data_IF_199617941726
#
_entry.id   IF_199617941726
#
_cell.length_a   1.000
_cell.length_b   1.000
_cell.length_c   1.000
_cell.angle_alpha   90.00
_cell.angle_beta   90.00
_cell.angle_gamma   90.00
#
_symmetry.space_group_name_H-M   'P 1'
#
loop_
_entity.id
_entity.type
_entity.pdbx_description
1 polymer ?
#
# COMPACT_ATOMS: atom_id res chain seq x y z
N UNK A 1 54.53 55.67 53.31
CA UNK A 1 53.37 56.12 53.52
C UNK A 1 52.92 55.20 52.37
N UNK A 2 52.17 54.60 51.69
CA UNK A 2 50.67 54.23 51.84
C UNK A 2 49.93 55.38 50.63
N UNK A 3 49.55 54.34 49.38
CA UNK A 3 48.21 53.55 49.19
C UNK A 3 48.56 52.11 48.13
N UNK A 4 47.87 51.41 48.93
CA UNK A 4 47.83 50.31 47.96
C UNK A 4 46.83 50.17 46.58
N UNK A 5 47.35 48.95 45.65
CA UNK A 5 46.27 49.08 44.60
C UNK A 5 45.49 47.16 45.11
N UNK A 6 44.38 47.29 44.99
CA UNK A 6 43.48 45.90 44.42
C UNK A 6 42.00 46.19 45.09
N UNK A 7 41.55 45.54 43.66
CA UNK A 7 40.70 44.38 43.41
C UNK A 7 40.32 43.84 42.14
N UNK A 8 41.19 43.01 41.46
CA UNK A 8 41.09 42.51 40.46
C UNK A 8 39.97 41.02 40.33
N UNK A 9 38.44 41.73 40.25
CA UNK A 9 37.31 40.18 39.84
C UNK A 9 37.33 39.99 37.86
N UNK A 10 37.87 38.07 38.08
CA UNK A 10 38.55 38.44 37.13
C UNK A 10 36.59 37.81 36.72
N UNK A 11 36.82 38.61 35.12
CA UNK A 11 35.81 37.86 33.79
C UNK A 11 35.97 36.41 33.82
N UNK A 12 35.04 35.91 34.42
CA UNK A 12 34.60 34.48 34.49
C UNK A 12 34.01 33.97 33.16
N UNK A 13 34.72 33.88 31.93
CA UNK A 13 34.08 33.41 30.82
C UNK A 13 33.25 32.30 31.31
N UNK A 14 31.74 32.61 31.56
CA UNK A 14 30.87 31.94 31.39
C UNK A 14 30.36 31.62 30.13
N UNK A 15 31.18 30.48 29.35
CA UNK A 15 30.51 29.45 28.43
C UNK A 15 29.75 28.69 28.65
N UNK A 16 28.28 29.23 29.35
CA UNK A 16 27.39 28.41 28.99
C UNK A 16 27.18 28.01 27.90
N UNK A 17 27.27 26.50 27.22
CA UNK A 17 26.75 25.96 25.87
C UNK A 17 25.39 25.95 26.40
N UNK A 18 25.10 27.13 25.26
CA UNK A 18 23.26 26.98 24.46
C UNK A 18 23.70 25.69 23.77
N UNK A 19 24.09 24.52 24.11
CA UNK A 19 23.67 23.02 23.25
C UNK A 19 22.06 23.12 23.22
N UNK A 20 20.77 23.58 23.02
CA UNK A 20 19.43 23.51 22.45
C UNK A 20 19.96 22.68 21.48
N UNK A 21 19.56 21.39 21.87
CA UNK A 21 19.95 20.02 21.18
C UNK A 21 18.53 20.34 20.85
N UNK A 22 18.42 20.76 19.60
CA UNK A 22 18.00 20.09 18.26
C UNK A 22 18.26 18.72 18.24
N UNK A 23 17.39 17.89 18.99
CA UNK A 23 17.48 16.44 18.41
C UNK A 23 16.28 16.67 17.02
N UNK A 24 17.14 16.99 16.34
CA UNK A 24 16.61 16.15 15.02
C UNK A 24 16.44 14.45 14.93
N UNK A 25 15.06 14.20 15.42
CA UNK A 25 15.07 13.29 15.42
C UNK A 25 15.44 12.31 14.10
N UNK A 26 16.53 11.58 14.42
CA UNK A 26 16.60 10.71 13.59
C UNK A 26 15.58 9.87 13.26
N UNK A 27 15.84 9.39 11.46
CA UNK A 27 14.42 9.47 11.23
C UNK A 27 14.86 7.57 11.80
N UNK A 28 13.49 7.56 12.42
CA UNK A 28 13.46 6.05 12.99
C UNK A 28 14.47 4.85 12.72
N UNK A 29 15.19 4.49 13.00
CA UNK A 29 16.14 3.39 12.25
C UNK A 29 15.21 1.97 11.99
N UNK A 30 14.66 2.06 11.04
CA UNK A 30 13.90 0.87 10.46
C UNK A 30 14.38 -0.35 10.87
N UNK A 31 14.26 -0.71 12.19
CA UNK A 31 15.55 -2.28 12.38
C UNK A 31 14.65 -2.94 12.20
N UNK A 32 14.83 -3.88 10.99
CA UNK A 32 14.18 -5.10 10.80
C UNK A 32 14.18 -6.41 11.74
N UNK A 33 12.86 -5.72 12.48
CA UNK A 33 12.99 -6.76 13.34
C UNK A 33 11.88 -8.00 13.36
N UNK A 34 12.13 -8.45 12.65
CA UNK A 34 11.16 -9.96 12.17
C UNK A 34 10.48 -11.24 13.49
N UNK A 35 11.25 -10.00 14.96
CA UNK A 35 10.59 -11.20 16.11
C UNK A 35 9.74 -9.74 16.90
N UNK A 36 9.07 -8.89 16.17
CA UNK A 36 8.44 -7.46 16.92
C UNK A 36 7.45 -7.34 15.67
N UNK A 37 7.27 -8.13 14.52
CA UNK A 37 6.27 -7.55 13.62
C UNK A 37 5.40 -9.03 14.10
N UNK A 38 3.91 -7.67 14.67
CA UNK A 38 2.68 -7.97 14.88
C UNK A 38 1.95 -8.82 13.61
N UNK A 39 1.74 -10.05 14.33
CA UNK A 39 0.12 -10.04 12.65
C UNK A 39 -1.19 -9.46 13.12
N UNK A 40 -1.04 -8.27 12.70
CA UNK A 40 -2.66 -7.63 12.64
C UNK A 40 -2.72 -6.78 11.77
N UNK A 41 -3.63 -7.18 10.85
CA UNK A 41 -4.73 -6.80 10.24
C UNK A 41 -5.76 -7.57 11.04
N UNK A 42 -7.09 -7.34 11.86
CA UNK A 42 -8.19 -8.29 12.02
C UNK A 42 -9.07 -8.31 10.98
N UNK A 43 -8.31 -9.73 10.37
CA UNK A 43 -8.67 -10.55 8.80
C UNK A 43 -7.92 -10.32 8.35
N UNK A 44 -6.38 -10.87 8.73
CA UNK A 44 -5.20 -11.61 8.22
C UNK A 44 -5.03 -12.98 7.57
N UNK A 45 -6.25 -13.19 6.79
CA UNK A 45 -5.85 -14.47 6.66
C UNK A 45 -5.58 -15.27 5.40
N UNK A 46 -4.36 -15.36 6.12
CA UNK A 46 -2.87 -15.98 5.79
C UNK A 46 -2.81 -16.99 6.18
N UNK A 47 -2.70 -18.31 5.42
CA UNK A 47 -1.76 -19.35 5.95
C UNK A 47 -0.87 -18.86 6.71
N UNK A 48 -0.59 -18.83 8.08
CA UNK A 48 0.57 -18.97 9.07
C UNK A 48 1.17 -20.21 9.06
N UNK A 49 0.20 -21.28 9.74
CA UNK A 49 0.98 -22.49 9.73
C UNK A 49 -0.16 -23.69 9.81
N UNK A 50 0.68 -24.81 9.08
CA UNK A 50 0.01 -25.84 8.85
C UNK A 50 -1.25 -25.42 8.08
N UNK A 51 -1.01 -25.20 6.59
CA UNK A 51 -2.25 -24.96 5.62
C UNK A 51 -2.24 -26.55 5.00
N UNK A 52 -3.52 -26.19 4.30
CA UNK A 52 -4.30 -27.82 3.70
C UNK A 52 -3.16 -27.50 2.06
N UNK A 53 -3.02 -28.62 1.83
CA UNK A 53 -2.06 -28.65 0.71
C UNK A 53 -3.36 -28.38 -0.59
N UNK A 54 -2.53 -27.92 -1.58
CA UNK A 54 -3.21 -27.15 -2.88
C UNK A 54 -2.63 -28.46 -3.68
N UNK A 55 -1.27 -28.69 -4.18
CA UNK A 55 -1.46 -30.07 -5.04
C UNK A 55 -0.89 -30.80 -4.55
N UNK A 56 -2.18 -32.03 -4.20
CA UNK A 56 -2.15 -33.19 -3.31
C UNK A 56 -2.83 -34.17 -4.33
N UNK A 57 -2.15 -35.62 -5.04
CA UNK A 57 -2.88 -36.38 -5.96
C UNK A 57 -1.91 -36.44 -6.71
N UNK A 58 -2.09 -37.83 -7.96
CA UNK A 58 -0.48 -38.16 -8.63
C UNK A 58 -0.69 -37.54 -9.73
N UNK A 59 -1.35 -36.34 -9.84
CA UNK A 59 -1.71 -35.88 -11.40
C UNK A 59 -0.65 -34.56 -10.88
N UNK A 60 -0.56 -34.18 -9.78
CA UNK A 60 0.77 -32.87 -8.92
C UNK A 60 1.95 -33.60 -9.40
N UNK A 61 1.68 -34.99 -8.37
CA UNK A 61 3.14 -35.67 -8.54
C UNK A 61 3.85 -35.90 -10.20
N UNK A 62 3.22 -36.44 -10.89
CA UNK A 62 3.49 -36.35 -12.65
C UNK A 62 4.15 -34.93 -12.88
N UNK A 63 3.25 -34.03 -12.93
CA UNK A 63 3.45 -32.65 -13.07
C UNK A 63 4.97 -31.81 -12.49
N UNK A 64 4.79 -32.21 -11.01
CA UNK A 64 6.66 -32.52 -10.57
C UNK A 64 7.78 -33.09 -11.22
N UNK A 65 7.37 -34.08 -12.09
CA UNK A 65 8.27 -35.25 -12.14
C UNK A 65 8.56 -34.57 -13.45
N UNK A 66 7.62 -33.89 -14.55
CA UNK A 66 7.52 -32.97 -15.94
C UNK A 66 8.62 -31.80 -15.21
N UNK A 67 8.62 -31.22 -14.03
CA UNK A 67 9.22 -29.76 -14.53
C UNK A 67 10.50 -30.13 -13.83
N UNK A 68 11.14 -31.25 -13.75
CA UNK A 68 12.67 -31.52 -12.77
C UNK A 68 12.28 -31.33 -11.43
N UNK A 69 11.31 -30.76 -10.89
CA UNK A 69 11.37 -31.07 -9.00
C UNK A 69 11.20 -32.38 -8.60
N UNK A 70 12.46 -32.74 -8.79
CA UNK A 70 12.07 -34.27 -8.62
C UNK A 70 11.97 -34.21 -6.20
N UNK A 71 11.59 -35.30 -6.06
CA UNK A 71 11.74 -35.64 -4.86
C UNK A 71 12.72 -35.49 -4.08
N UNK A 72 14.11 -35.48 -4.31
CA UNK A 72 15.61 -35.61 -4.24
C UNK A 72 15.55 -33.77 -3.54
N UNK A 73 15.31 -33.28 -4.91
CA UNK A 73 15.81 -31.53 -5.05
C UNK A 73 14.85 -31.19 -3.77
N UNK A 74 13.57 -31.27 -3.87
CA UNK A 74 12.82 -30.89 -2.94
C UNK A 74 13.17 -31.35 -1.32
N UNK A 75 13.38 -32.25 -0.80
CA UNK A 75 14.02 -33.04 -0.03
C UNK A 75 15.41 -32.00 0.42
N UNK A 76 16.42 -31.80 -0.56
CA UNK A 76 17.52 -30.60 -0.51
C UNK A 76 16.92 -29.50 0.07
N UNK A 77 15.77 -28.40 -0.98
CA UNK A 77 15.70 -27.53 -0.69
C UNK A 77 15.06 -27.03 0.74
N UNK A 78 14.33 -28.14 1.24
CA UNK A 78 13.67 -28.12 2.87
C UNK A 78 14.82 -27.94 3.88
N UNK A 79 16.09 -28.07 3.44
CA UNK A 79 16.84 -28.03 4.29
C UNK A 79 17.77 -26.99 4.23
N UNK A 80 17.60 -26.01 3.11
CA UNK A 80 17.69 -24.39 3.70
C UNK A 80 17.23 -23.74 3.94
N UNK A 81 17.61 -22.65 4.14
CA UNK A 81 17.12 -21.63 5.40
C UNK A 81 15.79 -21.07 4.60
N UNK A 82 14.65 -20.65 4.99
CA UNK A 82 13.29 -20.60 5.04
C UNK A 82 13.56 -19.04 4.19
N UNK A 83 12.51 -18.99 2.72
CA UNK A 83 12.14 -18.25 2.48
C UNK A 83 11.66 -16.99 3.00
N UNK A 84 11.95 -16.15 3.64
CA UNK A 84 11.17 -15.18 4.62
C UNK A 84 10.50 -14.26 3.67
N UNK A 85 9.36 -14.32 3.76
CA UNK A 85 8.35 -13.64 2.50
C UNK A 85 7.93 -12.60 3.31
N UNK A 86 7.67 -10.79 2.76
CA UNK A 86 7.15 -9.64 3.07
C UNK A 86 5.70 -9.92 1.90
N UNK A 87 4.60 -9.71 3.13
CA UNK A 87 3.24 -9.64 2.59
C UNK A 87 2.35 -8.09 3.29
N UNK A 88 1.73 -7.53 2.30
CA UNK A 88 1.22 -6.22 2.49
C UNK A 88 0.07 -6.43 3.02
N UNK A 89 -0.11 -5.85 3.67
CA UNK A 89 -1.26 -5.93 4.68
C UNK A 89 -3.06 -5.85 4.14
N UNK A 90 -3.00 -5.90 3.00
CA UNK A 90 -4.56 -6.11 2.37
C UNK A 90 -4.94 -7.22 1.56
N UNK A 91 -5.88 -7.42 0.54
CA UNK A 91 -6.09 -8.34 0.00
C UNK A 91 -5.15 -9.29 -1.02
N UNK A 92 -5.10 -7.80 -1.84
CA UNK A 92 -4.08 -7.96 -2.86
C UNK A 92 -3.02 -8.80 -3.01
N UNK A 93 -2.24 -8.38 -1.49
CA UNK A 93 -0.92 -8.43 -1.28
C UNK A 93 -0.87 -9.58 -0.70
N UNK A 94 -2.09 -10.28 -0.15
CA UNK A 94 -2.42 -11.75 0.24
C UNK A 94 -2.66 -12.88 -0.68
N UNK A 95 -3.54 -12.49 -1.80
CA UNK A 95 -3.37 -13.38 -2.81
C UNK A 95 -2.52 -13.46 -3.54
N UNK A 96 -1.47 -12.47 -3.76
CA UNK A 96 -0.16 -12.58 -4.76
C UNK A 96 0.78 -13.44 -3.62
N UNK A 97 1.18 -13.16 -2.30
CA UNK A 97 1.71 -13.48 -1.51
C UNK A 97 1.57 -15.09 -1.50
N UNK A 98 0.58 -15.54 -1.50
CA UNK A 98 0.31 -16.71 -1.39
C UNK A 98 0.38 -17.86 -2.36
N UNK A 99 0.55 -17.39 -4.17
CA UNK A 99 0.52 -17.34 -5.30
C UNK A 99 1.97 -18.11 -5.46
N UNK A 100 2.70 -17.26 -4.40
CA UNK A 100 4.31 -17.35 -4.33
C UNK A 100 4.21 -18.49 -3.22
N UNK A 101 3.82 -18.27 -2.25
CA UNK A 101 3.99 -19.44 -0.97
C UNK A 101 3.80 -20.90 -1.61
N UNK A 102 2.17 -21.05 -2.22
CA UNK A 102 2.17 -22.29 -2.72
C UNK A 102 2.98 -22.60 -3.64
N UNK A 103 3.76 -21.94 -4.45
CA UNK A 103 4.63 -22.44 -5.67
C UNK A 103 6.05 -23.18 -5.16
N UNK A 104 6.26 -22.04 -3.93
CA UNK A 104 7.81 -22.46 -3.53
C UNK A 104 7.57 -23.53 -2.74
N UNK A 105 6.27 -23.66 -2.07
CA UNK A 105 5.79 -24.94 -1.07
C UNK A 105 6.18 -26.40 -1.68
N UNK A 106 4.93 -25.95 -2.40
CA UNK A 106 4.64 -27.59 -3.11
C UNK A 106 4.88 -27.81 -4.25
N UNK A 107 5.18 -26.96 -5.12
CA UNK A 107 6.13 -27.14 -6.44
C UNK A 107 7.73 -27.56 -6.09
N UNK A 108 8.43 -25.97 -5.64
CA UNK A 108 9.75 -25.98 -5.36
C UNK A 108 10.15 -26.77 -3.97
N UNK A 109 9.78 -27.14 -3.06
CA UNK A 109 10.12 -27.78 -2.16
C UNK A 109 10.80 -26.97 -0.73
N UNK A 110 10.89 -25.47 -0.92
CA UNK A 110 11.14 -24.27 0.09
C UNK A 110 10.14 -24.49 0.88
N UNK A 111 10.85 -24.09 2.56
CA UNK A 111 9.81 -23.26 3.35
C UNK A 111 9.49 -21.98 3.08
N UNK A 112 8.26 -21.58 3.01
CA UNK A 112 8.08 -20.29 3.19
C UNK A 112 7.38 -19.46 4.59
N UNK A 113 7.92 -18.92 5.27
CA UNK A 113 7.26 -17.50 6.38
C UNK A 113 6.95 -16.53 6.08
N UNK A 114 5.95 -16.42 6.21
CA UNK A 114 5.12 -14.72 5.95
C UNK A 114 5.31 -13.89 6.57
N UNK A 115 5.32 -12.54 6.59
CA UNK A 115 5.59 -11.41 7.49
C UNK A 115 4.67 -10.41 6.79
N UNK A 116 4.09 -10.12 7.36
CA UNK A 116 3.05 -8.75 7.55
C UNK A 116 3.81 -7.20 7.47
N UNK A 117 4.00 -6.54 6.41
CA UNK A 117 4.59 -5.88 5.96
C UNK A 117 3.32 -4.32 6.19
N UNK A 118 4.29 -3.87 6.42
CA UNK A 118 2.73 -1.94 6.68
C UNK A 118 3.45 -1.05 5.66
N UNK A 119 4.68 -0.67 5.47
CA UNK A 119 5.42 0.31 5.18
C UNK A 119 6.45 -0.50 3.64
N UNK A 120 6.63 0.25 2.86
CA UNK A 120 7.21 0.21 1.50
C UNK A 120 8.81 0.43 2.06
N UNK A 121 9.27 1.21 2.71
CA UNK A 121 10.51 1.88 3.33
C UNK A 121 10.96 0.81 4.32
N UNK A 122 10.21 -0.28 5.39
CA UNK A 122 10.42 -1.34 5.73
C UNK A 122 10.77 -2.64 5.17
N UNK A 123 9.69 -2.64 3.84
CA UNK A 123 9.90 -3.53 2.77
C UNK A 123 11.24 -3.72 2.51
N UNK A 124 11.55 -2.95 1.72
CA UNK A 124 13.00 -2.56 1.08
C UNK A 124 13.97 -2.78 1.95
N UNK A 125 14.01 -1.91 2.92
CA UNK A 125 15.11 -1.94 4.04
C UNK A 125 15.71 -3.77 4.41
N UNK A 126 14.57 -4.55 4.94
CA UNK A 126 14.39 -5.20 5.42
C UNK A 126 14.43 -6.28 4.21
N UNK A 127 14.53 -6.33 3.30
CA UNK A 127 14.98 -6.87 1.59
C UNK A 127 16.50 -6.89 1.65
N UNK A 128 16.96 -5.49 1.67
CA UNK A 128 18.38 -5.05 1.47
C UNK A 128 19.14 -5.49 2.13
N UNK A 129 18.92 -5.86 4.06
CA UNK A 129 19.86 -6.41 4.53
C UNK A 129 19.59 -8.10 4.39
N UNK A 130 19.00 -8.28 3.44
CA UNK A 130 18.65 -9.71 3.59
C UNK A 130 18.20 -10.69 4.68
N UNK A 131 17.59 -9.80 5.70
CA UNK A 131 16.87 -10.43 6.68
C UNK A 131 15.05 -11.24 5.98
N UNK A 132 14.76 -9.93 5.12
CA UNK A 132 13.34 -10.44 4.13
C UNK A 132 14.12 -11.38 2.96
N UNK A 133 13.68 -12.35 2.35
CA UNK A 133 14.29 -12.71 1.19
C UNK A 133 12.92 -12.07 0.00
N UNK A 134 12.22 -11.90 0.27
CA UNK A 134 10.92 -11.40 -1.12
C UNK A 134 10.07 -10.57 -0.47
N UNK A 135 9.75 -9.32 -1.54
CA UNK A 135 8.05 -8.83 -1.49
C UNK A 135 7.81 -8.70 -3.40
N UNK A 136 6.60 -9.31 -3.23
CA UNK A 136 6.25 -9.37 -4.72
C UNK A 136 4.81 -8.06 -5.27
N UNK A 137 4.79 -7.48 -3.76
CA UNK A 137 3.74 -5.92 -4.00
C UNK A 137 3.99 -4.76 -3.73
N UNK A 138 4.98 -4.07 -3.83
CA UNK A 138 5.77 -3.17 -3.71
C UNK A 138 5.05 -2.02 -4.50
N UNK A 139 4.52 -1.36 -4.10
CA UNK A 139 4.06 0.00 -4.97
C UNK A 139 4.96 1.15 -5.06
N UNK A 140 5.13 1.66 -5.93
CA UNK A 140 6.28 2.58 -7.05
C UNK A 140 5.62 3.33 -7.37
N UNK A 141 5.41 5.00 -7.02
CA UNK A 141 6.03 6.37 -7.96
C UNK A 141 6.86 6.74 -7.57
N UNK A 142 7.03 7.92 -8.16
CA UNK A 142 8.29 8.67 -8.06
C UNK A 142 7.77 9.57 -6.54
N UNK A 143 6.76 10.06 -7.01
CA UNK A 143 6.20 11.26 -6.02
C UNK A 143 5.89 9.70 -4.84
N UNK A 144 5.49 9.02 -4.56
CA UNK A 144 4.82 8.03 -3.65
C UNK A 144 6.80 7.98 -2.61
N UNK A 145 7.61 7.57 -3.50
CA UNK A 145 9.62 7.07 -2.89
C UNK A 145 9.66 8.53 -2.40
N UNK A 146 9.71 9.50 -3.00
CA UNK A 146 9.74 11.16 -2.68
C UNK A 146 9.39 11.11 -1.30
N UNK A 147 7.94 10.82 -1.56
CA UNK A 147 7.35 11.27 0.35
C UNK A 147 7.70 10.56 1.18
N UNK A 148 8.38 9.08 1.18
CA UNK A 148 8.62 8.64 1.85
C UNK A 148 10.50 8.29 2.42
N UNK A 149 10.76 9.40 1.71
CA UNK A 149 12.33 9.63 1.35
C UNK A 149 13.08 8.57 0.87
N UNK A 150 12.36 7.46 0.07
CA UNK A 150 13.06 6.09 -0.81
C UNK A 150 13.93 6.84 -1.68
N UNK A 151 15.46 6.61 -1.74
CA UNK A 151 16.41 7.07 -2.90
C UNK A 151 15.99 6.02 -4.29
N UNK A 152 16.37 4.75 -3.56
CA UNK A 152 15.77 3.83 -4.96
C UNK A 152 16.05 2.40 -4.32
N UNK A 153 15.45 1.49 -5.07
CA UNK A 153 15.87 0.09 -4.73
C UNK A 153 16.87 -0.66 -5.90
N UNK A 154 17.85 0.29 -6.59
CA UNK A 154 18.72 -0.46 -7.37
C UNK A 154 19.93 -0.83 -6.93
N UNK A 155 19.69 -1.51 -5.23
CA UNK A 155 20.84 -2.24 -4.92
C UNK A 155 20.18 -3.68 -4.76
N UNK A 156 18.94 -3.45 -5.15
CA UNK A 156 17.95 -4.89 -5.33
C UNK A 156 18.06 -5.40 -6.68
N UNK A 157 17.30 -6.75 -6.82
CA UNK A 157 17.30 -7.07 -7.89
C UNK A 157 15.34 -6.99 -7.66
N UNK A 158 15.14 -5.56 -8.60
CA UNK A 158 13.35 -5.30 -8.56
C UNK A 158 13.02 -5.37 -10.07
N UNK A 159 12.04 -6.36 -10.13
CA UNK A 159 11.25 -6.07 -11.50
C UNK A 159 9.78 -5.88 -11.61
N UNK A 160 8.79 -5.93 -12.88
CA UNK A 160 7.82 -5.40 -12.68
C UNK A 160 6.66 -6.72 -12.10
N UNK A 161 6.25 -6.36 -11.08
CA UNK A 161 4.99 -7.92 -10.97
C UNK A 161 4.02 -8.00 -11.91
N UNK A 162 3.83 -7.10 -12.79
CA UNK A 162 2.85 -7.22 -13.78
C UNK A 162 1.11 -7.10 -13.29
N UNK A 163 0.98 -6.45 -12.26
CA UNK A 163 0.13 -5.66 -11.41
C UNK A 163 0.21 -4.25 -11.56
N UNK A 164 -0.87 -3.27 -12.43
CA UNK A 164 -0.87 -2.16 -12.07
C UNK A 164 -1.88 -1.79 -11.10
N UNK A 165 -1.15 -1.02 -10.47
CA UNK A 165 -1.78 0.00 -9.68
C UNK A 165 -2.42 0.99 -9.75
N UNK A 166 -3.71 1.22 -9.43
CA UNK A 166 -5.04 2.85 -9.22
C UNK A 166 -4.89 3.15 -8.15
N UNK A 167 -4.33 4.26 -7.90
CA UNK A 167 -5.37 4.64 -6.45
C UNK A 167 -6.43 5.99 -7.21
N UNK A 168 -7.73 5.89 -6.30
CA UNK A 168 -8.41 7.05 -6.41
C UNK A 168 -9.53 7.31 -6.03
N UNK A 169 -10.50 8.03 -6.35
CA UNK A 169 -11.61 8.58 -5.87
C UNK A 169 -12.61 8.08 -7.00
N UNK A 170 -13.44 7.31 -6.10
CA UNK A 170 -14.72 6.41 -6.63
C UNK A 170 -16.47 6.61 -5.81
N UNK A 171 -16.88 6.58 -7.48
CA UNK A 171 -18.81 6.59 -7.39
C UNK A 171 -18.90 5.25 -7.47
N UNK A 172 -20.18 4.56 -6.54
CA UNK A 172 -20.80 3.81 -6.57
C UNK A 172 -21.29 3.41 -8.12
N UNK A 173 -21.47 2.37 -8.55
CA UNK A 173 -22.15 2.37 -9.87
C UNK A 173 -23.46 2.31 -9.76
N UNK A 174 -24.29 2.08 -8.63
CA UNK A 174 -25.55 2.56 -8.18
C UNK A 174 -26.00 3.80 -8.24
N UNK A 175 -24.88 4.72 -8.26
CA UNK A 175 -25.23 5.93 -9.14
C UNK A 175 -24.96 6.25 -10.50
N UNK A 176 -23.66 5.64 -10.46
CA UNK A 176 -23.68 6.27 -12.34
C UNK A 176 -24.39 5.51 -13.32
N UNK A 177 -25.23 4.18 -12.81
CA UNK A 177 -26.20 3.45 -13.99
C UNK A 177 -27.08 4.48 -13.98
N UNK A 178 -27.46 5.44 -13.14
CA UNK A 178 -28.41 6.60 -13.21
C UNK A 178 -28.14 7.75 -13.69
N UNK A 179 -26.53 8.15 -13.38
CA UNK A 179 -25.89 10.01 -13.38
C UNK A 179 -24.49 9.58 -14.30
N UNK A 180 -24.33 9.37 -15.25
CA UNK A 180 -22.99 8.68 -15.84
C UNK A 180 -22.37 9.75 -15.79
N UNK A 181 -22.95 10.84 -16.17
CA UNK A 181 -21.62 12.23 -16.04
C UNK A 181 -21.46 12.53 -14.58
N UNK A 182 -21.41 11.49 -13.59
CA UNK A 182 -20.58 12.00 -12.37
C UNK A 182 -19.24 10.67 -12.52
N UNK A 183 -19.04 10.22 -13.22
CA UNK A 183 -17.90 9.15 -13.76
C UNK A 183 -16.66 10.68 -14.10
N UNK A 184 -17.26 11.58 -13.90
CA UNK A 184 -16.24 12.89 -14.27
C UNK A 184 -15.98 13.67 -13.28
N UNK A 185 -14.65 14.29 -13.11
CA UNK A 185 -14.55 15.97 -12.29
C UNK A 185 -15.63 16.54 -12.50
N UNK A 186 -15.41 16.94 -13.56
CA UNK A 186 -16.45 17.86 -14.17
C UNK A 186 -17.96 18.26 -14.09
N UNK A 187 -18.16 17.06 -13.40
CA UNK A 187 -19.95 16.95 -12.96
C UNK A 187 -19.89 17.82 -11.84
N UNK A 188 -19.26 17.52 -10.63
CA UNK A 188 -18.71 18.09 -9.30
C UNK A 188 -18.94 19.46 -9.33
N UNK A 189 -18.39 20.34 -10.98
CA UNK A 189 -18.10 21.69 -10.58
C UNK A 189 -19.34 22.67 -10.49
N UNK A 190 -20.84 21.85 -11.16
CA UNK A 190 -22.07 22.21 -10.60
C UNK A 190 -22.64 21.84 -11.80
N UNK A 191 -23.98 21.23 -11.53
CA UNK A 191 -25.21 20.89 -10.26
C UNK A 191 -25.33 19.74 -9.36
N UNK A 192 -23.99 18.76 -9.27
CA UNK A 192 -24.24 17.42 -8.78
C UNK A 192 -23.93 17.46 -7.64
N UNK A 193 -23.45 18.59 -6.84
CA UNK A 193 -22.84 18.63 -5.81
C UNK A 193 -24.30 17.55 -4.21
N UNK A 194 -25.23 17.62 -4.98
CA UNK A 194 -26.15 17.22 -4.22
C UNK A 194 -26.19 15.71 -4.46
N UNK A 195 -25.13 15.03 -5.01
CA UNK A 195 -25.24 13.62 -4.94
C UNK A 195 -23.58 12.90 -4.36
N UNK A 196 -23.10 14.48 -3.42
CA UNK A 196 -22.39 14.00 -3.01
C UNK A 196 -22.74 14.24 -1.00
N UNK A 197 -22.14 13.12 0.09
CA UNK A 197 -22.64 13.96 1.36
C UNK A 197 -22.81 15.19 1.39
N UNK A 198 -23.15 15.49 2.71
CA UNK A 198 -22.88 16.96 2.97
C UNK A 198 -21.91 17.48 3.52
N UNK A 199 -21.05 18.32 3.76
CA UNK A 199 -20.26 18.56 4.89
C UNK A 199 -20.80 19.04 6.17
N UNK A 200 -20.05 18.22 7.03
CA UNK A 200 -20.63 17.63 8.58
C UNK A 200 -21.33 16.27 8.88
N UNK A 201 -21.60 15.79 7.73
CA UNK A 201 -22.63 14.52 7.90
C UNK A 201 -22.07 13.14 8.48
N UNK A 202 -20.59 13.17 7.96
CA UNK A 202 -19.90 12.14 9.00
C UNK A 202 -19.50 12.11 10.17
N UNK A 203 -20.42 11.02 11.13
CA UNK A 203 -19.83 10.98 12.55
C UNK A 203 -18.69 11.00 12.66
N UNK A 204 -17.98 11.83 13.71
CA UNK A 204 -17.34 12.17 14.37
C UNK A 204 -16.10 11.11 14.47
N UNK A 205 -16.91 10.12 15.25
CA UNK A 205 -16.58 8.99 15.98
C UNK A 205 -15.97 7.99 14.73
N UNK A 206 -16.22 8.45 13.33
CA UNK A 206 -15.73 7.47 12.51
C UNK A 206 -14.30 8.51 11.83
N UNK A 207 -14.53 9.76 12.29
CA UNK A 207 -13.19 10.03 11.67
C UNK A 207 -11.76 9.51 12.27
N UNK A 208 -10.51 9.92 11.69
CA UNK A 208 -9.43 9.29 11.95
C UNK A 208 -9.05 9.91 13.63
N UNK A 209 -8.53 9.32 14.69
CA UNK A 209 -7.84 9.53 15.33
C UNK A 209 -9.11 10.85 16.56
N UNK A 210 -10.40 10.38 16.60
CA UNK A 210 -11.15 10.77 17.71
C UNK A 210 -10.58 9.79 19.33
N UNK A 211 -9.80 10.57 19.55
CA UNK A 211 -9.17 9.64 20.99
C UNK A 211 -10.30 9.20 22.18
N UNK A 212 -10.79 9.95 22.05
CA UNK A 212 -12.52 9.91 22.99
C UNK A 212 -13.57 9.02 22.55
N UNK A 213 -13.89 8.97 21.19
CA UNK A 213 -14.64 8.59 20.24
C UNK A 213 -16.00 9.12 20.49
N UNK A 214 -16.15 10.54 21.51
CA UNK A 214 -17.03 11.35 21.63
C UNK A 214 -17.17 13.01 20.73
N UNK A 215 -16.48 13.00 20.08
CA UNK A 215 -16.70 14.05 19.20
C UNK A 215 -16.15 15.54 19.73
N UNK A 216 -15.19 15.16 20.96
CA UNK A 216 -14.69 16.33 22.03
C UNK A 216 -13.46 16.69 21.52
N UNK A 217 -12.50 16.56 20.32
CA UNK A 217 -11.62 17.15 20.07
C UNK A 217 -11.50 18.33 19.72
N UNK A 218 -11.00 19.46 19.78
CA UNK A 218 -10.57 20.59 18.95
C UNK A 218 -10.12 20.08 17.44
N UNK A 219 -9.80 21.39 17.14
CA UNK A 219 -9.19 21.21 15.36
C UNK A 219 -8.22 20.41 15.63
N UNK A 220 -6.91 20.96 16.50
CA UNK A 220 -5.59 20.70 16.63
C UNK A 220 -5.83 18.81 17.21
N UNK A 221 -6.57 18.52 17.50
CA UNK A 221 -6.93 16.63 18.26
C UNK A 221 -7.09 15.49 17.28
N UNK A 222 -6.97 16.25 15.77
CA UNK A 222 -7.63 15.06 14.32
C UNK A 222 -6.08 14.96 13.16
N UNK A 223 -5.28 14.04 13.63
CA UNK A 223 -3.94 14.12 13.45
C UNK A 223 -3.83 13.87 11.65
N UNK A 224 -4.06 14.96 10.99
CA UNK A 224 -3.64 14.58 9.16
C UNK A 224 -2.33 14.77 9.14
N UNK A 225 -1.46 15.31 10.51
CA UNK A 225 0.06 15.22 10.52
C UNK A 225 0.75 13.99 11.10
N UNK A 226 0.56 13.08 10.07
CA UNK A 226 0.96 12.17 10.44
C UNK A 226 2.84 12.15 9.99
N UNK A 227 3.68 11.77 10.75
CA UNK A 227 5.43 11.95 10.39
C UNK A 227 5.39 11.66 8.86
N UNK A 228 4.86 10.21 8.21
CA UNK A 228 4.71 10.42 6.58
C UNK A 228 3.27 11.23 5.90
N UNK A 229 2.99 11.95 6.69
CA UNK A 229 1.26 12.75 6.22
C UNK A 229 1.74 14.07 5.66
N UNK A 230 0.89 15.44 6.09
CA UNK A 230 1.27 16.65 5.41
C UNK A 230 2.15 17.48 6.49
N UNK A 231 3.26 17.92 5.03
CA UNK A 231 4.05 18.82 5.58
C UNK A 231 3.94 19.69 7.17
N UNK A 232 4.15 20.34 8.12
CA UNK A 232 3.90 20.63 9.54
C UNK A 232 3.66 22.23 9.08
N UNK A 233 2.47 22.74 8.24
CA UNK A 233 2.27 23.82 8.01
C UNK A 233 0.68 23.62 7.72
N UNK A 234 -0.22 22.56 7.79
CA UNK A 234 -1.21 22.11 6.58
C UNK A 234 -2.51 22.45 7.74
N UNK A 235 -3.44 23.20 8.03
CA UNK A 235 -4.85 22.89 9.11
C UNK A 235 -5.55 22.03 8.88
N UNK A 236 -5.44 20.43 9.57
CA UNK A 236 -6.49 20.14 9.72
C UNK A 236 -7.30 20.39 10.32
N UNK A 237 -8.73 20.47 9.85
CA UNK A 237 -9.53 21.02 10.79
C UNK A 237 -10.64 19.79 10.88
N UNK A 238 -10.59 19.54 12.30
CA UNK A 238 -12.14 18.26 12.32
C UNK A 238 -11.89 16.72 11.76
N UNK A 239 -10.38 16.81 11.33
CA UNK A 239 -9.85 15.25 10.74
C UNK A 239 -10.53 15.09 9.17
N UNK A 240 -10.58 16.60 8.96
CA UNK A 240 -10.58 16.31 7.39
C UNK A 240 -9.59 17.76 6.45
N UNK A 241 -9.70 17.50 5.33
CA UNK A 241 -8.79 18.93 3.91
C UNK A 241 -9.85 19.68 3.76
N UNK A 242 -9.73 20.83 4.26
CA UNK A 242 -10.64 21.79 3.82
C UNK A 242 -10.30 22.29 2.74
N UNK A 243 -10.57 22.46 1.75
CA UNK A 243 -10.03 23.97 0.40
C UNK A 243 -10.37 24.87 0.59
N UNK A 244 -9.96 26.07 -0.16
CA UNK A 244 -10.48 27.31 0.27
C UNK A 244 -11.58 27.95 -0.16
N UNK A 245 -11.95 27.07 -1.47
CA UNK A 245 -13.43 27.68 -1.43
C UNK A 245 -14.77 26.85 -0.98
N UNK A 246 -14.49 25.91 0.42
CA UNK A 246 -15.09 25.64 1.34
C UNK A 246 -14.63 26.08 2.65
N UNK A 247 -13.88 26.59 3.30
CA UNK A 247 -13.54 27.58 4.18
C UNK A 247 -14.69 28.70 4.85
N UNK A 248 -15.19 28.50 5.87
CA UNK A 248 -16.26 29.61 6.19
C UNK A 248 -15.50 29.89 7.72
N UNK A 249 -16.35 31.29 7.74
CA UNK A 249 -15.16 32.37 8.54
C UNK A 249 -14.69 32.14 10.14
N UNK A 250 -16.13 30.97 10.68
CA UNK A 250 -16.33 30.32 12.08
C UNK A 250 -15.27 29.29 11.97
N UNK A 251 -14.78 28.63 10.52
CA UNK A 251 -14.25 27.15 10.76
C UNK A 251 -15.66 26.24 10.92
N UNK A 252 -16.59 26.61 10.73
CA UNK A 252 -17.72 25.79 10.74
C UNK A 252 -17.88 24.36 9.44
N UNK A 253 -18.76 23.63 9.56
CA UNK A 253 -18.79 22.81 8.20
C UNK A 253 -19.55 23.86 7.25
N UNK A 254 -19.32 23.67 5.36
CA UNK A 254 -19.68 24.82 4.51
C UNK A 254 -21.28 23.65 3.90
N UNK A 255 -21.71 24.65 3.74
CA UNK A 255 -23.22 24.25 3.28
C UNK A 255 -23.08 24.05 2.06
N UNK A 256 -22.73 24.90 1.81
CA UNK A 256 -21.93 24.28 -0.32
C UNK A 256 -20.78 23.34 -0.69
N UNK A 257 -20.41 22.69 -0.03
CA UNK A 257 -19.79 21.40 -0.06
C UNK A 257 -19.77 20.38 0.23
N UNK A 258 -19.38 19.35 -0.41
CA UNK A 258 -19.91 17.38 0.23
C UNK A 258 -18.06 16.92 0.23
N UNK A 259 -18.42 16.38 1.21
CA UNK A 259 -17.38 14.80 2.02
C UNK A 259 -17.08 13.92 0.91
N UNK A 260 -16.07 13.62 0.90
CA UNK A 260 -15.22 12.39 0.35
C UNK A 260 -15.05 11.50 1.44
N UNK A 261 -15.37 10.43 1.31
CA UNK A 261 -14.16 9.51 2.16
C UNK A 261 -12.96 8.77 1.93
N UNK A 262 -12.02 9.34 2.96
CA UNK A 262 -10.72 9.07 3.08
C UNK A 262 -10.46 8.06 3.73
N UNK A 263 -9.13 7.10 3.19
CA UNK A 263 -7.88 6.47 3.80
C UNK A 263 -7.31 6.80 5.30
N UNK A 264 -6.17 6.82 4.76
CA UNK A 264 -4.99 7.19 5.57
C UNK A 264 -4.63 8.16 4.35
N UNK A 265 -3.98 9.56 5.18
CA UNK A 265 -3.36 11.16 4.46
C UNK A 265 -1.95 10.54 4.36
N UNK A 266 -0.94 9.50 4.49
CA UNK A 266 -0.26 9.12 4.31
C UNK A 266 -0.06 8.00 2.92
N UNK A 267 -1.44 7.89 2.44
CA UNK A 267 -1.26 6.70 1.16
C UNK A 267 -1.36 6.98 0.02
N UNK A 268 -1.73 8.78 -0.28
CA UNK A 268 -1.35 9.63 -1.19
C UNK A 268 -1.53 11.02 -1.13
N UNK A 269 -0.23 11.54 -0.26
CA UNK A 269 -0.12 12.50 0.21
C UNK A 269 0.03 13.60 -0.43
N UNK A 270 -0.86 14.05 0.06
CA UNK A 270 -1.12 15.82 -1.02
C UNK A 270 -2.06 15.49 -2.32
N UNK A 271 -2.01 14.56 -2.71
CA UNK A 271 -2.59 14.78 -4.22
C UNK A 271 -3.85 15.06 -4.54
N UNK A 272 -4.81 14.53 -3.85
CA UNK A 272 -6.09 14.32 -4.09
C UNK A 272 -6.03 15.47 -3.40
N UNK A 273 -6.19 16.02 -2.21
CA UNK A 273 -5.84 17.40 -1.05
C UNK A 273 -5.30 18.71 -2.24
N UNK A 274 -4.32 18.63 -2.66
CA UNK A 274 -4.21 19.52 -3.87
C UNK A 274 -4.85 19.65 -5.08
N UNK A 275 -5.29 18.32 -5.99
CA UNK A 275 -6.00 18.00 -6.64
C UNK A 275 -7.57 19.17 -6.63
N UNK A 276 -7.99 18.76 -5.54
CA UNK A 276 -9.18 19.25 -4.79
C UNK A 276 -9.40 20.57 -4.87
N UNK A 277 -8.14 21.31 -4.49
CA UNK A 277 -7.41 22.80 -4.40
C UNK A 277 -7.58 23.42 -5.43
N UNK A 278 -7.09 22.76 -6.45
CA UNK A 278 -6.28 23.29 -7.96
C UNK A 278 -7.59 23.21 -8.64
N UNK A 279 -7.97 22.32 -8.86
CA UNK A 279 -9.65 22.40 -9.39
C UNK A 279 -10.81 22.78 -9.24
N UNK A 280 -10.41 23.30 -8.12
CA UNK A 280 -11.32 24.44 -7.16
C UNK A 280 -13.03 23.21 -7.01
N UNK A 281 -12.74 22.06 -6.49
CA UNK A 281 -14.12 21.11 -6.40
C UNK A 281 -14.18 21.10 -4.79
N UNK A 282 -15.54 21.40 -4.98
CA UNK A 282 -16.55 21.55 -3.41
C UNK A 282 -16.67 20.51 -2.55
N UNK A 283 -15.13 19.86 -2.37
CA UNK A 283 -15.21 18.76 -1.78
C UNK A 283 -14.10 18.92 -0.40
N UNK A 284 -14.45 18.01 0.90
CA UNK A 284 -13.59 18.36 1.89
C UNK A 284 -13.69 16.76 2.06
N UNK A 285 -12.44 16.66 2.25
CA UNK A 285 -11.34 14.81 1.99
C UNK A 285 -11.85 14.98 3.42
N UNK A 286 -12.25 13.63 3.86
CA UNK A 286 -12.47 13.18 5.20
C UNK A 286 -11.94 11.90 5.29
N UNK A 287 -10.82 11.74 6.78
CA UNK A 287 -10.31 10.76 6.81
C UNK A 287 -11.06 10.34 7.83
N UNK A 288 -11.02 8.40 7.49
CA UNK A 288 -11.39 7.48 8.77
C UNK A 288 -10.80 6.70 9.07
N UNK A 289 -9.55 6.51 8.15
CA UNK A 289 -8.41 5.26 8.42
C UNK A 289 -8.91 3.91 8.11
N UNK A 290 -8.61 3.08 8.57
CA UNK A 290 -8.58 2.02 8.48
C UNK A 290 -10.15 1.03 8.86
N UNK A 291 -11.57 2.22 9.05
CA UNK A 291 -12.58 2.10 9.26
C UNK A 291 -13.55 2.38 7.87
N UNK A 292 -12.31 2.53 7.25
CA UNK A 292 -13.31 3.07 5.54
C UNK A 292 -14.06 2.04 4.40
N UNK A 293 -13.37 0.66 4.40
CA UNK A 293 -14.40 -0.40 3.62
C UNK A 293 -15.09 -0.67 4.37
N UNK A 294 -15.36 -0.61 5.84
CA UNK A 294 -16.56 -0.84 6.56
C UNK A 294 -17.58 -0.11 6.16
N UNK A 295 -17.32 1.18 5.97
CA UNK A 295 -18.54 2.70 5.92
C UNK A 295 -18.51 2.56 4.66
N UNK A 296 -17.64 2.39 4.00
CA UNK A 296 -18.23 1.92 2.48
C UNK A 296 -19.07 0.86 2.06
N UNK A 297 -19.44 -0.31 2.58
CA UNK A 297 -20.05 -1.24 2.57
C UNK A 297 -21.36 -1.10 3.47
N UNK A 298 -21.32 -0.20 4.53
CA UNK A 298 -22.22 -0.18 5.02
C UNK A 298 -23.29 0.98 4.66
N UNK A 299 -22.54 1.87 3.70
CA UNK A 299 -23.09 3.08 3.26
C UNK A 299 -24.21 2.50 1.70
N UNK A 300 -23.38 1.70 1.27
CA UNK A 300 -23.53 0.75 -0.51
C UNK A 300 -24.62 -0.38 0.14
N UNK A 301 -24.78 -0.50 1.57
CA UNK A 301 -25.98 -2.13 1.18
C UNK A 301 -27.15 -0.93 1.96
N UNK A 302 -26.92 0.42 2.23
CA UNK A 302 -27.89 1.41 2.64
C UNK A 302 -28.37 2.28 1.15
N UNK A 303 -28.19 2.07 -0.25
CA UNK A 303 -27.53 2.71 -1.02
C UNK A 303 -27.44 4.28 -0.92
N UNK A 304 -27.17 4.44 -0.06
CA UNK A 304 -26.48 5.88 0.38
C UNK A 304 -25.50 6.51 -0.75
N UNK A 305 -25.61 7.75 -0.98
CA UNK A 305 -25.21 9.11 -2.02
C UNK A 305 -23.63 8.79 -1.31
N UNK A 306 -22.59 8.42 -2.16
CA UNK A 306 -21.15 8.73 -1.58
C UNK A 306 -20.25 8.76 -2.39
N UNK A 307 -18.91 9.50 -2.40
CA UNK A 307 -17.68 9.48 -2.94
C UNK A 307 -17.03 9.12 -1.49
N UNK A 308 -16.25 8.02 -2.22
CA UNK A 308 -14.75 7.76 -1.57
C UNK A 308 -13.29 7.41 -2.20
N UNK A 309 -12.18 7.30 -1.80
CA UNK A 309 -10.80 6.84 -2.03
C UNK A 309 -10.85 5.47 -1.95
N UNK A 310 -10.22 4.77 -3.09
CA UNK A 310 -9.81 3.47 -3.27
C UNK A 310 -9.00 2.88 -4.04
N UNK A 311 -8.42 1.71 -4.36
CA UNK A 311 -7.41 1.46 -5.45
C UNK A 311 -7.59 0.29 -6.08
N UNK A 312 -7.14 0.35 -7.40
CA UNK A 312 -7.23 -1.21 -8.23
C UNK A 312 -5.89 -1.58 -8.41
N UNK A 313 -5.91 -3.69 -7.90
CA UNK A 313 -6.66 -3.92 -7.50
C UNK A 313 -7.23 -4.03 -5.99
N UNK A 314 -8.68 -4.28 -5.70
CA UNK A 314 -9.22 -4.12 -4.41
C UNK A 314 -9.99 -5.08 -4.26
N UNK A 315 -10.05 -6.05 -3.41
CA UNK A 315 -11.27 -6.76 -3.34
C UNK A 315 -12.96 -5.87 -2.97
N UNK A 316 -12.75 -4.29 -2.49
CA UNK A 316 -13.76 -3.91 -2.03
C UNK A 316 -15.00 -3.06 -3.73
N UNK A 317 -13.87 -3.26 -4.74
CA UNK A 317 -14.65 -3.21 -5.58
C UNK A 317 -15.49 -4.05 -6.25
N UNK A 318 -15.10 -5.44 -5.85
CA UNK A 318 -16.27 -6.72 -6.28
C UNK A 318 -17.44 -6.59 -5.36
N UNK A 319 -17.36 -6.02 -3.81
CA UNK A 319 -18.54 -6.05 -2.98
C UNK A 319 -19.25 -4.86 -3.54
N UNK A 320 -18.42 -3.91 -4.01
CA UNK A 320 -19.47 -2.40 -3.94
C UNK A 320 -18.81 -1.75 -5.63
N UNK A 321 -19.59 -2.54 -6.27
CA UNK A 321 -19.11 -2.61 -7.91
C UNK A 321 -19.14 -0.55 -7.99
N UNK A 322 -18.07 -0.11 -8.26
CA UNK A 322 -18.07 1.40 -8.60
C UNK A 322 -16.56 2.00 -9.19
N UNK A 323 -17.08 2.99 -10.08
CA UNK A 323 -16.12 3.93 -11.40
C UNK A 323 -15.57 4.72 -10.72
N UNK A 324 -13.56 4.86 -11.23
CA UNK A 324 -13.15 5.67 -10.56
C UNK A 324 -13.43 7.35 -11.35
N UNK A 325 -13.49 8.29 -10.60
CA UNK A 325 -14.24 9.60 -10.98
C UNK A 325 -12.62 10.01 -11.78
N UNK A 326 -13.07 10.47 -13.10
CA UNK A 326 -12.08 10.79 -14.29
C UNK A 326 -11.63 12.03 -14.15
N UNK A 327 -10.43 11.91 -13.27
CA UNK A 327 -9.51 13.67 -13.37
C UNK A 327 -8.47 13.69 -14.96
N UNK A 328 -8.27 15.31 -14.62
CA UNK A 328 -7.56 14.95 -15.98
C UNK A 328 -6.39 13.72 -15.72
N UNK A 329 -6.17 13.23 -16.63
CA UNK A 329 -4.53 12.26 -16.90
C UNK A 329 -3.59 12.26 -16.19
N UNK A 330 -2.64 11.41 -15.54
CA UNK A 330 -1.60 12.01 -15.03
C UNK A 330 -0.46 12.20 -16.10
N UNK A 331 0.50 13.37 -16.17
CA UNK A 331 1.41 13.66 -17.02
C UNK A 331 2.21 13.98 -15.47
N UNK A 332 4.33 13.78 -16.43
CA UNK A 332 4.98 13.91 -15.41
C UNK A 332 4.77 15.37 -14.42
N UNK A 333 4.74 16.76 -15.19
CA UNK A 333 4.68 18.16 -14.62
C UNK A 333 3.55 17.91 -13.99
N UNK A 334 2.87 17.39 -13.48
CA UNK A 334 1.66 16.82 -12.03
C UNK A 334 2.49 16.48 -10.61
N UNK A 335 3.91 15.63 -11.00
CA UNK A 335 5.14 15.17 -10.31
C UNK A 335 5.90 15.99 -9.57
N UNK A 336 6.53 16.95 -10.78
CA UNK A 336 7.16 17.76 -10.94
C UNK A 336 7.18 19.04 -9.94
N UNK A 337 5.71 19.31 -9.97
CA UNK A 337 5.22 20.42 -8.68
C UNK A 337 5.02 19.78 -7.76
N UNK A 338 4.73 18.87 -7.58
CA UNK A 338 4.00 18.33 -6.57
C UNK A 338 5.15 18.41 -4.90
N UNK A 339 3.97 18.77 -3.74
CA UNK A 339 4.92 18.77 -2.42
C UNK A 339 3.91 18.00 -1.41
N UNK A 340 4.69 18.01 -0.47
CA UNK A 340 3.79 17.10 1.03
C UNK A 340 2.80 18.07 1.46
N UNK A 341 2.40 19.64 1.69
CA UNK A 341 1.85 20.45 1.66
C UNK A 341 1.11 20.54 0.98
N UNK A 342 -0.29 20.32 0.48
CA UNK A 342 -1.45 20.39 -0.20
C UNK A 342 -1.55 21.90 -0.77
N UNK A 343 -1.46 23.09 -0.19
CA UNK A 343 -1.68 24.29 -0.62
C UNK A 343 -0.47 24.94 -1.03
N UNK A 344 0.76 23.99 -1.08
CA UNK A 344 1.93 24.67 -2.16
C UNK A 344 2.47 23.68 -3.46
N UNK A 345 1.30 22.64 -3.17
CA UNK A 345 1.48 21.51 -4.34
C UNK A 345 0.76 22.15 -5.70
N UNK A 346 1.25 22.25 -7.01
CA UNK A 346 0.47 22.29 -8.13
C UNK A 346 -0.05 21.61 -8.67
N UNK A 347 -0.27 20.58 -7.91
CA UNK A 347 -0.70 19.33 -8.41
C UNK A 347 -2.55 19.37 -8.71
N UNK A 348 -3.23 19.16 -10.17
CA UNK A 348 -4.39 18.85 -10.28
C UNK A 348 -4.50 18.03 -11.41
N UNK A 349 -4.15 16.78 -11.38
CA UNK A 349 -4.48 15.51 -12.15
C UNK A 349 -4.48 14.31 -11.17
N UNK A 350 -5.01 13.23 -11.98
CA UNK A 350 -5.26 11.54 -11.35
C UNK A 350 -3.61 11.57 -11.35
N UNK A 351 -3.53 10.47 -9.63
CA UNK A 351 -2.14 9.70 -9.74
C UNK A 351 -1.76 8.92 -11.18
N UNK A 352 -0.61 8.57 -10.97
CA UNK A 352 -0.12 7.76 -12.04
C UNK A 352 -0.14 6.16 -11.79
N UNK A 353 -0.74 5.82 -12.99
CA UNK A 353 -0.73 4.38 -12.32
C UNK A 353 0.79 3.37 -12.43
N UNK A 354 0.83 2.82 -10.72
CA UNK A 354 1.59 2.32 -10.62
C UNK A 354 2.31 0.54 -10.99
N UNK A 355 3.04 0.93 -11.73
CA UNK A 355 3.62 -1.02 -12.17
C UNK A 355 4.14 -1.31 -11.04
N UNK A 356 3.20 -1.91 -10.08
CA UNK A 356 4.07 -2.61 -8.89
C UNK A 356 5.42 -3.50 -9.17
N UNK A 357 6.46 -3.57 -8.47
CA UNK A 357 7.81 -3.98 -8.33
C UNK A 357 7.71 -5.20 -7.46
N UNK A 358 8.24 -6.14 -7.96
CA UNK A 358 8.86 -7.75 -7.13
C UNK A 358 10.26 -7.26 -6.68
N UNK A 359 10.79 -7.67 -5.67
CA UNK A 359 11.74 -7.11 -5.08
C UNK A 359 12.61 -8.80 -4.21
N UNK A 360 13.78 -8.80 -4.22
CA UNK A 360 14.63 -10.29 -3.48
C UNK A 360 15.77 -9.34 -3.47
N UNK A 361 16.05 -10.42 -2.07
CA UNK A 361 17.44 -9.97 -1.64
C UNK A 361 18.75 -10.45 -2.40
N UNK A 362 19.74 -9.95 -2.24
CA UNK A 362 21.12 -10.79 -3.04
C UNK A 362 21.79 -11.74 -2.38
N UNK A 363 21.25 -12.36 -1.18
CA UNK A 363 21.54 -13.04 -1.10
C UNK A 363 20.27 -14.62 -0.61
N UNK A 364 19.17 -14.29 -1.25
CA UNK A 364 18.16 -15.49 -1.60
C UNK A 364 18.78 -16.24 -2.72
N UNK A 365 18.33 -17.42 -2.17
CA UNK A 365 18.96 -18.65 -3.55
C UNK A 365 18.38 -18.35 -4.85
N UNK A 366 19.84 -18.80 -5.85
CA UNK A 366 19.57 -18.98 -7.37
C UNK A 366 17.97 -18.97 -7.95
N UNK A 367 17.95 -19.89 -7.46
CA UNK A 367 16.06 -20.05 -8.39
C UNK A 367 15.44 -20.02 -7.63
N UNK A 368 14.93 -19.52 -6.52
CA UNK A 368 14.23 -18.27 -5.69
C UNK A 368 14.53 -17.03 -6.12
N UNK A 369 15.31 -16.57 -7.29
CA UNK A 369 16.05 -15.01 -7.87
C UNK A 369 15.42 -15.35 -8.98
N UNK A 370 15.53 -16.47 -9.71
CA UNK A 370 15.03 -17.16 -10.82
C UNK A 370 13.19 -17.16 -11.11
N UNK A 371 12.99 -17.85 -10.18
CA UNK A 371 11.29 -17.93 -9.93
C UNK A 371 10.60 -16.23 -9.84
N UNK A 372 10.91 -15.35 -9.17
CA UNK A 372 10.78 -13.97 -8.84
C UNK A 372 10.94 -13.62 -9.79
N UNK A 373 11.60 -13.59 -10.92
CA UNK A 373 12.34 -12.98 -12.39
C UNK A 373 11.17 -13.42 -12.87
N UNK A 374 10.41 -14.84 -12.98
CA UNK A 374 9.36 -15.29 -13.39
C UNK A 374 8.30 -15.43 -13.28
N UNK A 375 7.54 -14.79 -11.81
CA UNK A 375 6.61 -15.05 -11.50
C UNK A 375 6.01 -13.71 -11.82
N UNK A 376 4.58 -13.75 -12.67
CA UNK A 376 3.95 -12.23 -13.14
C UNK A 376 2.03 -12.60 -13.11
N UNK A 377 1.79 -11.75 -12.25
CA UNK A 377 0.65 -11.72 -12.06
C UNK A 377 -0.33 -10.84 -12.52
N UNK A 378 -1.20 -10.84 -13.54
CA UNK A 378 -2.14 -9.37 -14.10
C UNK A 378 -3.03 -9.16 -13.59
N UNK A 379 -3.54 -7.85 -13.61
CA UNK A 379 -4.77 -7.29 -12.67
C UNK A 379 -6.14 -8.23 -13.06
N UNK A 380 -6.13 -8.80 -13.68
CA UNK A 380 -7.52 -9.57 -13.78
C UNK A 380 -7.24 -11.08 -13.08
N UNK A 381 -6.58 -11.59 -13.33
CA UNK A 381 -5.90 -12.73 -11.73
C UNK A 381 -6.22 -12.60 -10.98
N UNK A 382 -5.39 -11.21 -10.06
CA UNK A 382 -5.37 -11.32 -8.52
C UNK A 382 -6.95 -10.90 -8.45
N UNK A 383 -8.17 -10.33 -9.57
CA UNK A 383 -9.02 -9.82 -9.35
C UNK A 383 -9.95 -11.11 -8.83
N UNK A 384 -9.76 -11.75 -9.90
CA UNK A 384 -10.27 -13.00 -9.92
C UNK A 384 -10.09 -14.01 -8.56
N UNK A 385 -9.11 -14.23 -8.20
CA UNK A 385 -8.46 -14.84 -6.61
C UNK A 385 -9.65 -13.84 -5.72
N UNK A 386 -9.53 -12.49 -5.54
CA UNK A 386 -10.23 -11.82 -4.22
C UNK A 386 -11.63 -12.18 -4.75
N UNK A 387 -12.03 -12.11 -6.18
CA UNK A 387 -13.54 -12.66 -5.98
C UNK A 387 -14.03 -13.74 -5.15
N UNK A 388 -13.31 -14.92 -5.59
CA UNK A 388 -12.95 -16.17 -4.53
C UNK A 388 -13.15 -16.03 -3.14
N UNK A 389 -12.50 -14.92 -2.85
CA UNK A 389 -12.40 -14.65 -1.14
C UNK A 389 -14.02 -14.31 -0.81
N UNK A 390 -13.91 -14.94 1.07
CA UNK A 390 -14.84 -14.55 1.41
C UNK A 390 -15.14 -13.63 1.75
N UNK A 391 -14.33 -12.23 2.21
CA UNK A 391 -14.70 -11.38 2.22
C UNK A 391 -15.41 -10.26 0.82
N UNK A 392 -15.65 -11.15 -0.27
CA UNK A 392 -16.20 -10.80 -1.87
C UNK A 392 -17.27 -11.62 -1.24
N UNK A 393 -17.57 -12.44 -0.36
CA UNK A 393 -19.15 -13.73 -0.87
C UNK A 393 -18.29 -14.99 -0.79
N UNK A 394 -17.22 -15.03 -1.67
CA UNK A 394 -16.57 -16.55 -1.75
C UNK A 394 -16.66 -17.60 -0.62
N UNK A 395 -16.08 -19.07 -1.58
CA UNK A 395 -16.22 -19.79 0.16
C UNK A 395 -14.54 -20.13 0.57
N UNK A 396 -13.16 -19.17 -0.27
CA UNK A 396 -11.80 -19.52 0.41
C UNK A 396 -11.65 -18.48 1.22
N UNK A 397 -10.10 -18.53 1.35
CA UNK A 397 -9.51 -17.92 2.04
C UNK A 397 -8.15 -17.39 0.97
N UNK A 398 -7.50 -16.29 1.47
CA UNK A 398 -6.28 -16.09 0.04
C UNK A 398 -5.65 -17.04 -0.25
N UNK A 399 -5.39 -18.15 0.36
CA UNK A 399 -4.63 -19.58 0.41
C UNK A 399 -5.25 -20.43 -0.30
N UNK A 400 -6.79 -20.20 -0.24
CA UNK A 400 -7.89 -21.37 -0.82
C UNK A 400 -8.02 -20.65 -2.31
N UNK A 401 -8.04 -19.38 -2.57
CA UNK A 401 -8.31 -18.20 -3.58
C UNK A 401 -7.11 -18.25 -4.31
N UNK A 402 -6.04 -18.44 -4.14
CA UNK A 402 -4.78 -18.91 -4.79
C UNK A 402 -4.64 -20.12 -5.26
N UNK A 403 -4.94 -21.01 -4.62
CA UNK A 403 -5.18 -22.20 -5.10
C UNK A 403 -5.85 -22.73 -5.84
N UNK A 404 -7.23 -22.26 -6.23
CA UNK A 404 -8.59 -22.48 -6.76
C UNK A 404 -8.12 -21.79 -7.76
N UNK A 405 -7.24 -20.84 -7.95
CA UNK A 405 -6.75 -20.27 -9.15
C UNK A 405 -5.56 -20.95 -9.97
N UNK A 406 -4.67 -21.26 -8.77
CA UNK A 406 -3.26 -21.98 -9.63
C UNK A 406 -3.98 -23.55 -10.34
N UNK A 407 -4.75 -24.40 -9.64
CA UNK A 407 -5.20 -25.21 -10.24
C UNK A 407 -6.23 -25.26 -11.64
N UNK A 408 -6.62 -24.23 -11.68
CA UNK A 408 -7.56 -24.17 -12.77
C UNK A 408 -6.38 -23.05 -14.62
N UNK A 409 -4.98 -22.64 -13.62
CA UNK A 409 -4.34 -22.00 -14.20
C UNK A 409 -3.07 -22.62 -14.70
N UNK A 410 -2.43 -23.69 -14.37
CA UNK A 410 -1.40 -24.43 -14.52
C UNK A 410 -0.43 -23.98 -15.83
N UNK A 411 -1.28 -23.73 -16.99
CA UNK A 411 -0.65 -23.17 -17.99
C UNK A 411 0.02 -21.92 -18.10
N UNK A 412 -0.39 -21.01 -17.52
CA UNK A 412 0.38 -20.10 -16.94
C UNK A 412 1.95 -19.97 -15.59
N UNK A 413 1.52 -20.54 -15.15
CA UNK A 413 2.50 -20.66 -14.17
C UNK A 413 3.39 -22.03 -14.02
N UNK A 414 3.17 -22.62 -14.79
CA UNK A 414 3.99 -23.78 -14.74
C UNK A 414 5.93 -23.35 -15.27
N UNK A 415 5.77 -22.74 -15.77
CA UNK A 415 6.81 -21.85 -16.72
C UNK A 415 8.03 -20.74 -15.16
N UNK A 416 7.20 -20.77 -14.55
CA UNK A 416 8.04 -20.28 -13.01
C UNK A 416 8.18 -21.14 -12.71
N UNK A 417 8.29 -22.23 -12.51
CA UNK A 417 8.91 -23.18 -11.33
C UNK A 417 9.74 -24.28 -12.04
N UNK A 418 9.90 -24.06 -13.12
CA UNK A 418 10.61 -25.50 -13.89
C UNK A 418 12.12 -24.97 -13.52
N UNK A 419 13.16 -26.56 -13.09
CA UNK A 419 13.93 -26.46 -12.89
C UNK A 419 14.62 -26.21 -14.27
N UNK A 420 15.63 -25.14 -14.60
CA UNK A 420 16.47 -25.03 -15.69
C UNK A 420 17.55 -25.67 -15.79
N UNK A 421 18.19 -26.12 -14.59
CA UNK A 421 19.71 -27.49 -14.44
C UNK A 421 19.45 -28.04 -15.57
N UNK A 422 18.36 -28.66 -15.94
CA UNK A 422 18.19 -29.51 -17.34
C UNK A 422 18.89 -29.12 -18.86
N UNK A 423 18.46 -27.63 -18.67
CA UNK A 423 18.57 -26.66 -19.49
C UNK A 423 20.32 -26.54 -20.04
N UNK A 424 20.82 -26.52 -19.16
CA UNK A 424 22.24 -26.23 -18.92
C UNK A 424 23.04 -28.04 -19.34
N UNK A 425 22.45 -28.75 -18.95
CA UNK A 425 22.75 -29.91 -18.91
C UNK A 425 22.67 -30.52 -20.40
N UNK A 426 21.61 -30.33 -21.12
CA UNK A 426 21.68 -30.53 -22.63
C UNK A 426 22.31 -29.29 -23.44
N UNK A 427 22.38 -28.42 -23.12
CA UNK A 427 23.36 -27.65 -23.73
C UNK A 427 24.79 -28.00 -23.94
N UNK A 428 25.15 -28.57 -22.53
CA UNK A 428 26.79 -28.62 -22.60
C UNK A 428 26.78 -30.41 -23.14
N UNK A 429 25.62 -31.41 -23.01
CA UNK A 429 25.74 -32.56 -23.93
C UNK A 429 26.10 -32.51 -25.71
N UNK A 430 25.01 -31.46 -26.04
CA UNK A 430 25.10 -31.33 -27.49
C UNK A 430 26.49 -30.38 -27.96
N UNK A 431 26.90 -29.34 -27.05
CA UNK A 431 27.93 -28.99 -27.15
C UNK A 431 29.67 -29.53 -27.49
N UNK A 432 29.26 -31.34 -27.13
CA UNK A 432 30.23 -32.22 -27.31
C UNK A 432 29.77 -33.57 -27.94
N UNK A 433 29.15 -33.28 -28.82
CA UNK A 433 29.35 -34.10 -30.32
C UNK A 433 30.02 -33.33 -31.60
#
# INVERSE_FOLDING_TARGET
>A
IFFRPQSTMAATVLRLLFLAGVWALAPAQTTCDVAKQEPSWEGADYCLKGCPECFAGSEWDALKAELGLTAKIKEQRKTEPPVNQSVGNWPSGAVTAEVAAILLEEMMGYSVTNFIENSPLNAITCTKTGNMTMFLELWYSETRFKSLNIDSVNDLTANPSGILGKAGIYVPNYIIDQYFCLSSYLAFKVPFLEFVPKDGTLPCNLKLNDPTKNCTGTADDYICQTPDGWGGGVSCSKGRFVPTNCKTPDGSFSPHCGEVLMAFPSWSTAWWEASVENLKLNWTLNYVGGGLDTEIKRRAAAKEKMLFYTYEPNILTAIVPATMVAFPDYKQQCSDVWDKDPFKSGTACAEAAEGLLKIVANNAPEDVKLFLGAISLKNSWVTAMMQMHRDAGGPHDSRGAACAWLKNNTHLWKGWVSNNEQAVVEEASSAGT
#
